data_IF_838663105837
#
_entry.id   IF_838663105837
#
_cell.length_a   1.000
_cell.length_b   1.000
_cell.length_c   1.000
_cell.angle_alpha   90.00
_cell.angle_beta   90.00
_cell.angle_gamma   90.00
#
_symmetry.space_group_name_H-M   'P 1'
#
loop_
_entity.id
_entity.type
_entity.pdbx_description
1 polymer ?
#
# COMPACT_ATOMS: atom_id res chain seq x y z
N UNK A 1 7.59 5.73 -16.67
CA UNK A 1 7.63 5.18 -15.78
C UNK A 1 7.07 3.71 -15.67
N UNK A 2 5.58 4.07 -15.21
CA UNK A 2 4.64 2.78 -15.27
C UNK A 2 4.69 1.88 -16.63
N UNK A 3 5.01 2.39 -17.93
CA UNK A 3 4.94 1.21 -18.55
C UNK A 3 6.08 0.16 -18.63
N UNK A 4 7.19 0.93 -18.28
CA UNK A 4 8.13 0.10 -17.83
C UNK A 4 8.13 -1.14 -16.57
N UNK A 5 7.53 -0.68 -15.43
CA UNK A 5 7.12 -1.91 -14.65
C UNK A 5 5.82 -3.07 -15.58
N UNK A 6 5.34 -2.39 -15.82
CA UNK A 6 4.11 -3.13 -16.59
C UNK A 6 4.75 -4.36 -17.37
N UNK A 7 5.91 -4.13 -18.44
CA UNK A 7 6.60 -4.53 -19.53
C UNK A 7 7.22 -5.59 -18.27
N UNK A 8 7.81 -5.20 -17.59
CA UNK A 8 8.71 -6.29 -16.13
C UNK A 8 7.86 -7.23 -15.82
N UNK A 9 6.46 -6.50 -15.28
CA UNK A 9 5.61 -7.91 -14.89
C UNK A 9 5.42 -8.51 -15.61
N UNK A 10 4.86 -8.54 -16.85
CA UNK A 10 4.33 -9.16 -18.24
C UNK A 10 5.39 -10.18 -18.37
N UNK A 11 6.47 -9.72 -17.68
CA UNK A 11 7.79 -11.15 -18.20
C UNK A 11 8.52 -11.53 -17.20
N UNK A 12 7.74 -11.43 -15.86
CA UNK A 12 7.90 -12.09 -14.75
C UNK A 12 7.26 -13.06 -14.14
N UNK A 13 7.59 -14.45 -13.36
CA UNK A 13 6.73 -15.08 -12.52
C UNK A 13 5.35 -14.78 -11.94
N UNK A 14 4.19 -15.24 -12.61
CA UNK A 14 2.66 -15.04 -11.88
C UNK A 14 3.10 -14.95 -10.48
N UNK A 15 3.09 -13.61 -10.17
CA UNK A 15 2.34 -13.17 -8.38
C UNK A 15 1.41 -12.38 -8.85
N UNK A 16 0.17 -12.75 -8.15
CA UNK A 16 -1.17 -12.28 -8.16
C UNK A 16 -1.05 -10.69 -7.74
N UNK A 17 -0.51 -9.59 -7.97
CA UNK A 17 -0.50 -8.15 -7.55
C UNK A 17 -2.16 -7.41 -7.99
N UNK A 18 -1.68 -6.09 -7.41
CA UNK A 18 -2.52 -5.21 -7.73
C UNK A 18 -2.20 -5.04 -9.71
N UNK A 19 -1.27 -4.97 -9.92
CA UNK A 19 -0.88 -4.42 -11.44
C UNK A 19 -1.44 -6.44 -12.06
N UNK A 20 -1.31 -6.83 -11.67
CA UNK A 20 -1.59 -8.07 -12.24
C UNK A 20 -3.17 -8.33 -12.56
N UNK A 21 -3.46 -7.84 -11.58
CA UNK A 21 -5.44 -7.57 -11.09
C UNK A 21 -5.83 -6.51 -12.62
N UNK A 22 -4.90 -5.42 -12.68
CA UNK A 22 -5.49 -4.29 -13.86
C UNK A 22 -4.82 -4.98 -15.16
N UNK A 23 -4.00 -5.93 -15.09
CA UNK A 23 -3.94 -6.47 -16.62
C UNK A 23 -4.86 -7.69 -17.13
N UNK A 24 -5.48 -8.55 -15.80
CA UNK A 24 -6.17 -8.93 -16.05
C UNK A 24 -7.67 -8.40 -16.86
N UNK A 25 -8.18 -7.39 -15.67
CA UNK A 25 -9.13 -6.84 -15.83
C UNK A 25 -9.19 -6.20 -17.44
N UNK A 26 -7.66 -5.56 -18.00
CA UNK A 26 -7.95 -4.84 -19.63
C UNK A 26 -8.17 -6.08 -19.99
N UNK A 27 -7.44 -7.37 -20.25
CA UNK A 27 -7.89 -8.19 -21.19
C UNK A 27 -8.97 -9.01 -21.22
N UNK A 28 -10.18 -9.21 -20.53
CA UNK A 28 -11.26 -9.54 -19.99
C UNK A 28 -12.53 -8.52 -20.21
N UNK A 29 -11.87 -7.55 -21.02
CA UNK A 29 -13.15 -6.49 -21.72
C UNK A 29 -12.91 -6.80 -22.69
N UNK A 30 -14.63 -6.79 -23.12
CA UNK A 30 -15.22 -6.70 -24.37
C UNK A 30 -14.44 -6.47 -25.83
N UNK A 31 -14.07 -5.38 -26.01
CA UNK A 31 -12.74 -4.84 -26.69
C UNK A 31 -11.89 -4.81 -26.63
N UNK A 32 -11.06 -6.02 -28.13
CA UNK A 32 -9.85 -6.12 -27.84
C UNK A 32 -8.56 -5.14 -28.96
N UNK A 33 -9.42 -3.97 -28.66
CA UNK A 33 -8.21 -2.58 -28.54
C UNK A 33 -7.04 -2.16 -27.60
N UNK A 34 -5.87 -2.96 -28.44
CA UNK A 34 -4.76 -2.47 -27.69
C UNK A 34 -4.20 -1.09 -26.90
N UNK A 35 -4.60 -0.21 -27.86
CA UNK A 35 -4.72 1.09 -27.53
C UNK A 35 -5.65 1.73 -26.00
N UNK A 36 -6.83 0.90 -25.84
CA UNK A 36 -7.61 0.85 -24.72
C UNK A 36 -7.56 0.08 -23.49
N UNK A 37 -7.11 -1.13 -23.94
CA UNK A 37 -6.28 -1.57 -22.47
C UNK A 37 -4.89 -1.16 -21.94
N UNK A 38 -4.21 -0.37 -22.93
CA UNK A 38 -2.70 0.36 -22.60
C UNK A 38 -3.37 1.68 -21.72
N UNK A 39 -4.64 2.18 -22.30
CA UNK A 39 -5.07 3.27 -21.60
C UNK A 39 -5.15 2.90 -19.97
N UNK A 40 -6.36 1.97 -20.09
CA UNK A 40 -6.95 1.64 -19.07
C UNK A 40 -5.50 1.04 -17.99
N UNK A 41 -4.93 0.06 -18.03
CA UNK A 41 -3.60 0.15 -17.48
C UNK A 41 -2.95 1.17 -16.93
N UNK A 42 -2.45 2.11 -17.55
CA UNK A 42 -2.14 3.50 -17.59
C UNK A 42 -3.02 4.33 -16.56
N UNK A 43 -4.14 4.63 -16.68
CA UNK A 43 -4.87 5.38 -15.63
C UNK A 43 -5.42 4.88 -14.39
N UNK A 44 -5.51 3.43 -14.61
CA UNK A 44 -5.61 3.07 -12.95
C UNK A 44 -4.15 3.10 -12.42
N UNK A 45 -2.84 2.56 -12.96
CA UNK A 45 -1.75 2.84 -12.40
C UNK A 45 -1.68 4.40 -11.40
N UNK A 46 -1.89 5.18 -12.42
CA UNK A 46 -1.73 6.83 -12.09
C UNK A 46 -2.93 7.14 -10.83
N UNK A 47 -3.82 6.54 -11.41
CA UNK A 47 -5.18 7.15 -10.27
C UNK A 47 -4.30 6.40 -8.61
N UNK A 48 -4.46 5.16 -8.51
CA UNK A 48 -3.66 4.81 -7.56
C UNK A 48 -2.41 5.36 -6.73
N UNK A 49 -1.13 5.62 -7.47
CA UNK A 49 -0.11 6.07 -7.57
C UNK A 49 -0.44 7.55 -6.92
N UNK A 50 -1.35 8.46 -7.46
CA UNK A 50 -1.68 9.40 -6.84
C UNK A 50 -2.57 9.96 -5.82
N UNK A 51 -3.86 9.02 -5.74
CA UNK A 51 -4.80 8.85 -4.45
C UNK A 51 -3.80 8.75 -3.37
N UNK A 52 -2.67 7.57 -3.53
CA UNK A 52 -1.82 6.62 -2.08
C UNK A 52 -0.80 7.67 -1.74
N UNK A 53 0.26 8.40 -2.62
CA UNK A 53 1.38 9.31 -2.48
C UNK A 53 0.86 10.47 -1.64
N UNK A 54 0.35 11.21 -1.83
CA UNK A 54 0.41 12.46 -1.34
C UNK A 54 -0.31 12.18 0.23
N UNK A 55 -1.83 11.70 0.02
CA UNK A 55 -1.82 11.17 1.10
C UNK A 55 -1.27 10.36 2.23
N UNK A 56 -0.91 9.36 1.91
CA UNK A 56 -0.27 8.86 2.75
C UNK A 56 1.08 9.26 3.24
N UNK A 57 2.00 9.80 2.35
CA UNK A 57 2.83 10.69 3.00
C UNK A 57 2.62 11.53 3.76
N UNK A 58 1.62 12.50 3.74
CA UNK A 58 0.80 13.21 4.96
C UNK A 58 0.66 13.26 6.23
N UNK A 59 -0.06 11.91 5.77
CA UNK A 59 -0.95 10.76 6.98
C UNK A 59 0.77 9.99 7.75
N UNK A 60 1.43 9.79 7.36
CA UNK A 60 2.37 9.16 8.28
C UNK A 60 3.47 10.36 8.76
N UNK A 61 3.45 11.62 8.17
CA UNK A 61 3.80 12.36 8.06
C UNK A 61 3.74 13.44 9.79
N UNK A 62 2.39 12.84 9.71
CA UNK A 62 1.51 13.52 10.95
C UNK A 62 1.40 12.96 12.39
N UNK A 63 1.60 11.50 11.33
CA UNK A 63 1.48 10.07 13.01
C UNK A 63 3.27 10.79 13.67
N UNK A 64 4.15 10.28 12.81
CA UNK A 64 5.31 11.00 13.12
C UNK A 64 5.56 12.25 14.24
N UNK A 65 5.00 12.92 13.75
CA UNK A 65 4.92 14.34 14.44
C UNK A 65 4.36 14.10 15.70
N UNK A 66 3.17 13.27 15.67
CA UNK A 66 1.91 13.38 16.75
C UNK A 66 3.07 12.03 18.46
N UNK A 67 3.89 11.15 17.52
CA UNK A 67 4.56 10.20 17.99
C UNK A 67 5.92 10.53 19.08
N UNK A 68 6.47 11.78 18.02
CA UNK A 68 7.47 12.47 18.66
C UNK A 68 7.13 13.29 19.72
N UNK A 69 5.97 14.35 19.39
CA UNK A 69 5.72 15.12 20.67
C UNK A 69 4.68 14.29 21.98
N UNK A 70 4.80 13.13 21.73
CA UNK A 70 3.92 12.04 23.05
C UNK A 70 5.25 10.87 22.83
N UNK A 71 6.08 11.24 23.80
CA UNK A 71 7.37 9.91 24.08
C UNK A 71 6.67 8.72 24.63
N UNK A 72 5.69 9.05 25.37
CA UNK A 72 4.80 7.88 25.94
C UNK A 72 4.01 6.96 25.41
N UNK A 73 3.55 7.57 23.99
CA UNK A 73 3.09 6.72 23.08
C UNK A 73 3.66 6.26 22.36
N UNK A 74 4.63 7.29 21.58
CA UNK A 74 5.92 6.28 21.06
C UNK A 74 6.85 5.11 21.27
N UNK A 75 6.79 5.20 23.12
CA UNK A 75 7.64 3.85 23.92
C UNK A 75 6.68 2.88 23.73
N UNK A 76 5.16 2.85 23.93
CA UNK A 76 4.61 2.47 23.66
C UNK A 76 4.41 1.17 22.57
N UNK A 77 4.09 2.24 21.19
CA UNK A 77 4.22 1.93 19.61
C UNK A 77 5.56 0.34 19.67
N UNK A 78 6.82 1.52 19.92
CA UNK A 78 7.89 0.62 20.17
C UNK A 78 7.71 -0.75 20.49
N UNK A 79 7.13 -0.65 22.09
CA UNK A 79 7.42 -1.62 22.61
C UNK A 79 6.54 -3.01 21.87
N UNK A 80 5.12 -2.57 21.74
CA UNK A 80 4.35 -3.30 21.06
C UNK A 80 4.98 -4.19 19.95
N UNK A 81 5.82 -3.64 19.14
CA UNK A 81 6.28 -3.83 17.90
C UNK A 81 7.25 -5.01 18.40
N UNK A 82 8.20 -4.69 19.18
CA UNK A 82 9.24 -5.27 19.62
C UNK A 82 8.98 -6.64 20.33
N UNK A 83 7.70 -6.79 21.10
CA UNK A 83 7.02 -7.90 21.37
C UNK A 83 6.00 -8.95 20.34
N UNK A 84 5.49 -8.36 19.55
CA UNK A 84 5.17 -9.15 18.67
C UNK A 84 6.04 -9.45 17.55
N UNK A 85 6.58 -8.65 16.99
CA UNK A 85 7.88 -9.56 15.77
C UNK A 85 9.17 -10.40 16.85
N UNK A 86 9.32 -9.45 17.60
CA UNK A 86 10.42 -10.36 18.02
C UNK A 86 11.56 -9.91 16.80
N UNK A 87 12.73 -11.68 16.88
CA UNK A 87 13.33 -11.94 15.64
C UNK A 87 13.00 -11.84 14.13
N UNK A 88 11.57 -11.76 14.37
CA UNK A 88 10.91 -12.35 12.96
C UNK A 88 10.58 -10.96 11.86
N UNK A 89 10.41 -11.60 10.41
CA UNK A 89 10.68 -10.76 9.07
C UNK A 89 8.70 -9.89 9.89
N UNK A 90 8.13 -8.96 10.04
CA UNK A 90 6.72 -8.88 10.08
C UNK A 90 5.74 -9.30 9.16
N UNK A 91 4.63 -9.42 9.47
CA UNK A 91 3.91 -10.21 8.33
C UNK A 91 2.38 -9.85 9.23
N UNK A 92 1.67 -10.02 7.76
CA UNK A 92 -0.19 -9.23 8.28
C UNK A 92 -0.52 -10.08 9.18
N UNK A 93 -0.22 -11.26 10.11
CA UNK A 93 -1.25 -11.70 10.82
C UNK A 93 -0.43 -11.01 12.34
N UNK A 94 0.63 -10.57 12.24
CA UNK A 94 1.75 -10.05 13.52
C UNK A 94 0.79 -8.94 13.00
N UNK A 95 0.75 -7.62 12.00
CA UNK A 95 0.49 -6.44 11.84
C UNK A 95 -1.00 -6.07 12.09
N UNK A 96 -1.64 -7.25 12.10
CA UNK A 96 -3.61 -6.93 12.57
C UNK A 96 -3.37 -7.07 14.22
N UNK A 97 -2.51 -7.69 14.86
CA UNK A 97 -2.23 -7.77 16.43
C UNK A 97 -1.79 -6.76 17.07
N UNK A 98 -1.30 -5.86 16.59
CA UNK A 98 -0.59 -4.36 16.76
C UNK A 98 -1.91 -3.40 17.14
N UNK A 99 -2.48 -3.36 18.16
CA UNK A 99 -3.71 -2.37 18.45
C UNK A 99 -2.98 -0.82 19.23
N UNK A 100 -1.79 -0.33 19.37
CA UNK A 100 -1.26 0.85 19.26
C UNK A 100 -0.99 1.41 17.76
N UNK A 101 -0.15 0.43 17.08
CA UNK A 101 0.18 1.33 16.03
C UNK A 101 -0.82 0.90 14.91
N UNK A 102 -1.69 0.06 14.41
CA UNK A 102 -2.67 0.22 13.69
C UNK A 102 -4.27 0.41 14.88
N UNK A 103 -3.88 1.71 15.75
CA UNK A 103 -4.84 2.32 16.32
C UNK A 103 -5.62 3.05 15.57
N UNK A 104 -6.55 2.86 14.82
CA UNK A 104 -7.71 3.86 13.80
C UNK A 104 -7.84 5.07 15.21
N UNK A 105 -7.68 6.12 14.65
CA UNK A 105 -8.00 7.17 15.30
C UNK A 105 -9.30 7.48 14.75
N UNK A 106 -10.22 7.24 15.98
CA UNK A 106 -11.54 6.89 15.41
C UNK A 106 -11.87 8.57 15.29
N UNK A 107 -11.68 9.15 14.42
CA UNK A 107 -12.25 10.35 13.84
C UNK A 107 -13.53 10.60 14.14
N UNK A 108 -14.08 10.85 15.80
CA UNK A 108 -14.37 12.01 16.52
C UNK A 108 -14.64 13.39 16.10
N UNK A 109 -15.00 13.27 14.53
CA UNK A 109 -15.41 14.35 14.41
C UNK A 109 -16.89 14.26 13.87
#
# INVERSE_FOLDING_TARGET
MILKVVKQRVEAAYEKDLVQMILEGAKNSADNSALLHKNFIVDNCKTLFFAGHDTTALATSWALTLLAAHPDWQARACAEVLEICRDKPLDADMLRSMKVVCHYASCQC
#
